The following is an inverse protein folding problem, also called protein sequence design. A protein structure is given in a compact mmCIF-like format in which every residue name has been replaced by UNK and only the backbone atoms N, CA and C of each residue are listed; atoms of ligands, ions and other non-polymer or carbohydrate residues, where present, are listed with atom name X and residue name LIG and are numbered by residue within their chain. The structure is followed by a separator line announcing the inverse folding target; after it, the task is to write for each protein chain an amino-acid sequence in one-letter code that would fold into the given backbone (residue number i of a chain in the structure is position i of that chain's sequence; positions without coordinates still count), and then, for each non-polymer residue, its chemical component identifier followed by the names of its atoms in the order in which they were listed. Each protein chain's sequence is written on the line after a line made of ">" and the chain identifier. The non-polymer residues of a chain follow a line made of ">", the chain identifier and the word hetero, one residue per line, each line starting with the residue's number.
data_IF_685785521003
#
_entry.id   IF_685785521003
#
_cell.length_a   1.000
_cell.length_b   1.000
_cell.length_c   1.000
_cell.angle_alpha   90.00
_cell.angle_beta   90.00
_cell.angle_gamma   90.00
#
_symmetry.space_group_name_H-M   'P 1'
#
loop_
_entity.id
_entity.type
_entity.pdbx_description
1 polymer ?
#
# COMPACT_ATOMS: atom_id res chain seq x y z
N UNK A 1 12.85 -9.52 -3.47
CA UNK A 1 13.28 -8.03 -4.30
C UNK A 1 14.03 -7.40 -4.06
N UNK A 2 14.49 -6.64 -5.02
CA UNK A 2 16.09 -5.94 -4.21
C UNK A 2 15.28 -4.16 -3.87
N UNK A 3 15.65 -3.85 -2.42
CA UNK A 3 15.52 -2.52 -1.90
C UNK A 3 15.71 -1.15 -2.79
N UNK A 4 16.71 -1.42 -4.00
CA UNK A 4 16.51 -0.41 -4.87
C UNK A 4 15.06 -0.38 -5.65
N UNK A 5 14.16 -1.79 -5.72
CA UNK A 5 13.00 -1.34 -6.93
C UNK A 5 12.12 -0.82 -5.82
N UNK A 6 12.16 -1.22 -4.43
CA UNK A 6 11.36 -1.11 -3.25
C UNK A 6 11.08 0.82 -3.74
N UNK A 7 12.26 1.58 -3.27
CA UNK A 7 12.48 2.49 -3.45
C UNK A 7 11.88 3.54 -4.65
N UNK A 8 12.31 2.92 -5.76
CA UNK A 8 11.68 3.29 -6.98
C UNK A 8 10.36 3.34 -7.03
N UNK A 9 9.77 2.05 -6.83
CA UNK A 9 8.37 1.82 -6.38
C UNK A 9 7.24 3.11 -5.75
N UNK A 10 8.26 3.63 -4.61
CA UNK A 10 7.61 4.59 -3.37
C UNK A 10 7.84 5.96 -3.91
N UNK A 11 9.13 6.46 -4.71
CA UNK A 11 9.61 7.06 -5.25
C UNK A 11 7.95 7.14 -6.31
N UNK A 12 7.81 6.43 -7.61
CA UNK A 12 6.80 7.00 -8.26
C UNK A 12 5.24 7.07 -7.81
N UNK A 13 4.95 6.67 -6.50
CA UNK A 13 3.92 6.19 -5.74
C UNK A 13 4.21 7.93 -5.00
N UNK A 14 5.02 8.66 -4.95
CA UNK A 14 5.07 9.84 -3.87
C UNK A 14 4.32 10.80 -5.15
N UNK A 15 5.17 10.62 -6.26
CA UNK A 15 4.88 11.91 -7.34
C UNK A 15 3.77 11.88 -7.60
N UNK A 16 2.82 10.57 -7.88
CA UNK A 16 1.45 10.48 -8.10
C UNK A 16 0.21 10.79 -6.83
N UNK A 17 0.54 10.91 -5.87
CA UNK A 17 -0.30 10.95 -4.21
C UNK A 17 0.35 12.02 -3.35
N UNK A 18 1.47 12.26 -3.44
CA UNK A 18 2.34 12.82 -2.44
C UNK A 18 2.73 11.94 -1.26
N UNK A 19 4.27 11.94 -0.54
CA UNK A 19 4.95 11.03 0.19
C UNK A 19 4.16 11.11 1.65
N UNK A 20 4.31 10.66 2.21
CA UNK A 20 3.37 9.93 3.91
C UNK A 20 4.85 10.65 4.56
N UNK A 21 4.48 11.06 5.80
CA UNK A 21 5.34 11.82 6.94
C UNK A 21 6.34 10.33 7.29
N UNK A 22 5.51 9.12 7.65
CA UNK A 22 6.55 8.09 8.03
C UNK A 22 5.56 7.11 7.30
N UNK A 23 6.42 5.63 7.17
CA UNK A 23 6.07 4.30 6.86
C UNK A 23 6.46 3.55 7.92
N UNK A 24 5.49 2.81 8.27
CA UNK A 24 5.84 1.85 8.80
C UNK A 24 6.41 0.45 8.47
N UNK A 25 7.55 -0.29 8.53
CA UNK A 25 7.68 -1.44 7.62
C UNK A 25 8.55 -2.38 8.47
N UNK A 26 7.88 -3.81 8.00
CA UNK A 26 8.45 -4.74 8.77
C UNK A 26 10.30 -5.28 9.25
N UNK A 27 10.43 -6.15 9.75
CA UNK A 27 11.80 -6.07 9.88
C UNK A 27 12.48 -7.26 8.48
N UNK A 28 12.03 -6.96 7.82
CA UNK A 28 12.42 -7.88 6.24
C UNK A 28 13.53 -7.25 5.76
N UNK A 29 14.33 -8.43 5.31
CA UNK A 29 15.52 -8.40 4.49
C UNK A 29 15.49 -7.00 2.92
N UNK A 30 14.48 -7.20 2.27
CA UNK A 30 13.71 -6.40 1.79
C UNK A 30 13.70 -4.78 2.11
N UNK A 31 13.83 -4.63 3.04
CA UNK A 31 13.58 -3.15 3.64
C UNK A 31 14.43 -3.03 4.61
N UNK A 32 15.40 -3.91 4.94
CA UNK A 32 16.55 -3.52 5.74
C UNK A 32 17.64 -3.09 4.93
N UNK A 33 16.83 -2.75 3.77
CA UNK A 33 18.83 -2.30 2.96
C UNK A 33 18.73 -0.64 2.57
N UNK A 34 20.65 -0.30 2.70
CA UNK A 34 21.06 1.01 2.75
C UNK A 34 19.93 1.69 1.58
N UNK A 35 19.38 1.06 0.80
CA UNK A 35 18.34 2.08 -0.65
C UNK A 35 17.88 2.53 0.12
N UNK A 36 16.75 1.76 0.43
CA UNK A 36 15.31 2.61 0.84
C UNK A 36 15.81 3.21 2.37
N UNK A 37 16.24 3.37 3.17
CA UNK A 37 17.19 4.21 3.96
C UNK A 37 17.31 5.90 3.33
N UNK A 38 18.51 5.34 2.75
CA UNK A 38 18.42 6.64 1.27
C UNK A 38 17.81 7.53 1.08
N UNK A 39 17.12 6.73 0.20
CA UNK A 39 15.62 6.71 -0.08
C UNK A 39 14.88 7.86 0.64
N UNK A 40 14.27 7.24 2.10
CA UNK A 40 13.77 7.62 3.25
C UNK A 40 14.31 9.14 3.49
N UNK A 41 15.76 8.90 3.38
CA UNK A 41 16.11 10.23 4.29
C UNK A 41 15.80 11.13 3.01
N UNK A 42 16.53 11.62 1.72
CA UNK A 42 16.52 12.23 0.61
C UNK A 42 14.95 12.38 0.55
N UNK A 43 13.54 11.78 0.66
CA UNK A 43 12.08 11.93 0.83
C UNK A 43 11.77 12.68 1.42
N UNK A 44 12.56 12.64 2.95
CA UNK A 44 11.99 13.45 4.08
C UNK A 44 11.08 12.45 4.84
N UNK A 45 10.98 11.00 4.62
CA UNK A 45 9.92 10.05 5.08
C UNK A 45 10.22 9.00 5.95
N UNK A 46 10.35 9.46 7.36
CA UNK A 46 10.80 8.45 8.72
C UNK A 46 9.96 7.10 8.55
N UNK A 47 11.09 6.00 8.42
CA UNK A 47 10.88 4.66 8.40
C UNK A 47 10.76 4.09 9.73
N UNK A 48 9.32 3.59 10.48
CA UNK A 48 9.29 2.98 11.12
C UNK A 48 9.56 1.66 11.57
N UNK A 49 10.24 0.73 11.66
CA UNK A 49 10.68 -0.74 12.03
C UNK A 49 9.43 -0.77 13.53
N UNK A 50 8.80 -1.84 12.89
CA UNK A 50 7.85 -3.14 13.68
C UNK A 50 8.65 -3.38 14.84
N UNK A 51 8.33 -3.54 16.04
CA UNK A 51 8.91 -3.93 17.08
C UNK A 51 9.43 -5.45 16.86
N UNK A 52 10.26 -6.60 17.15
CA UNK A 52 10.67 -7.52 16.99
C UNK A 52 9.30 -8.57 18.47
N UNK A 53 9.23 -9.57 17.78
CA UNK A 53 7.84 -10.17 18.38
C UNK A 53 6.57 -9.14 18.54
N UNK A 54 5.95 -8.31 17.93
CA UNK A 54 4.72 -7.87 18.35
C UNK A 54 3.97 -7.75 16.61
N UNK A 55 3.99 -9.02 16.23
CA UNK A 55 2.81 -9.39 14.64
C UNK A 55 1.53 -8.60 15.10
N UNK A 56 1.15 -7.54 16.19
CA UNK A 56 -0.19 -6.95 16.09
C UNK A 56 -0.09 -5.55 15.19
N UNK A 57 1.43 -5.10 15.00
CA UNK A 57 1.80 -3.76 14.55
C UNK A 57 1.65 -4.03 12.44
N UNK A 58 1.92 -5.28 12.79
CA UNK A 58 1.83 -6.20 11.02
C UNK A 58 0.34 -6.95 10.46
N UNK A 59 -0.69 -6.49 11.32
CA UNK A 59 -1.68 -7.21 11.40
C UNK A 59 -2.38 -6.53 9.96
N UNK A 60 -2.68 -5.84 9.90
CA UNK A 60 -3.20 -5.30 8.61
C UNK A 60 -2.76 -5.51 7.87
N UNK A 61 -1.45 -5.43 6.77
CA UNK A 61 -0.81 -5.62 6.22
C UNK A 61 -1.09 -7.15 5.81
N UNK A 62 -0.89 -7.98 7.12
CA UNK A 62 -1.07 -9.13 6.92
C UNK A 62 -2.59 -9.84 6.48
N UNK A 63 -3.59 -9.13 6.99
CA UNK A 63 -4.62 -8.90 6.71
C UNK A 63 -5.01 -8.45 5.06
N UNK A 64 -4.84 -8.06 4.82
CA UNK A 64 -4.98 -7.78 3.27
C UNK A 64 -3.89 -8.53 2.06
N UNK A 65 -2.75 -9.10 2.67
CA UNK A 65 -1.84 -10.08 1.99
C UNK A 65 -3.05 -11.01 2.17
N UNK A 66 -3.73 -11.97 3.01
CA UNK A 66 -4.24 -12.88 3.09
C UNK A 66 -5.42 -12.84 2.58
N UNK A 67 -6.32 -11.67 2.26
CA UNK A 67 -7.47 -11.72 1.20
C UNK A 67 -7.09 -11.35 -0.28
N UNK A 68 -5.80 -10.69 -0.36
CA UNK A 68 -5.46 -10.88 -2.04
C UNK A 68 -4.88 -12.20 -2.08
N UNK A 69 -4.49 -12.99 -1.72
CA UNK A 69 -4.09 -14.21 -1.47
C UNK A 69 -5.69 -14.95 -2.15
N UNK A 70 -6.33 -14.85 -0.70
CA UNK A 70 -7.84 -16.10 -0.60
C UNK A 70 -8.33 -15.25 -2.04
N UNK A 71 -9.08 -14.13 -2.04
CA UNK A 71 -9.92 -13.65 -2.97
C UNK A 71 -9.27 -13.19 -4.39
N UNK A 72 -8.31 -13.34 -4.59
CA UNK A 72 -7.68 -13.28 -5.74
C UNK A 72 -6.97 -13.88 -6.84
N UNK A 73 -6.12 -14.40 -5.33
CA UNK A 73 -4.67 -14.90 -6.66
C UNK A 73 -5.04 -16.98 -6.18
N UNK A 74 -5.87 -17.34 -5.48
CA UNK A 74 -6.15 -19.06 -5.52
C UNK A 74 -7.36 -18.97 -5.95
N UNK A 75 -8.62 -17.77 -6.45
CA UNK A 75 -9.65 -18.00 -7.56
C UNK A 75 -9.39 -18.09 -8.87
N UNK A 76 -8.18 -17.79 -9.33
CA UNK A 76 -7.99 -17.43 -10.40
C UNK A 76 -6.58 -18.76 -10.97
N UNK A 77 -7.04 -18.77 -12.03
CA UNK A 77 -5.15 -19.88 -13.08
C UNK A 77 -4.90 -18.93 -14.14
N UNK A 78 -4.16 -18.21 -13.79
CA UNK A 78 -3.44 -17.32 -14.55
C UNK A 78 -2.63 -18.32 -15.54
N UNK A 79 -3.22 -17.50 -17.53
CA UNK A 79 -2.74 -18.30 -18.36
C UNK A 79 -1.54 -17.24 -19.17
N UNK A 80 -1.84 -15.91 -18.69
CA UNK A 80 -0.54 -14.89 -18.92
C UNK A 80 0.13 -14.26 -17.84
N UNK A 81 1.10 -13.37 -18.01
CA UNK A 81 1.35 -12.36 -16.91
C UNK A 81 0.27 -10.85 -17.38
N UNK A 82 0.05 -10.89 -18.45
CA UNK A 82 -1.06 -10.02 -18.68
C UNK A 82 -2.20 -9.84 -18.38
N UNK A 83 -3.04 -11.49 -18.33
CA UNK A 83 -4.03 -11.49 -17.85
C UNK A 83 -3.86 -11.33 -16.04
N UNK A 84 -2.80 -11.61 -15.67
CA UNK A 84 -2.86 -11.47 -13.96
C UNK A 84 -2.47 -10.39 -13.60
N UNK A 85 -1.69 -8.83 -14.49
CA UNK A 85 -1.83 -7.83 -13.98
C UNK A 85 -3.48 -7.14 -14.16
N UNK A 86 -3.90 -7.52 -15.30
CA UNK A 86 -5.30 -7.06 -15.38
C UNK A 86 -6.38 -7.80 -14.05
N UNK A 87 -6.35 -8.86 -13.97
CA UNK A 87 -7.15 -9.13 -12.66
C UNK A 87 -7.00 -8.65 -11.42
N UNK A 88 -5.37 -8.71 -11.08
CA UNK A 88 -4.78 -7.87 -9.75
C UNK A 88 -4.91 -6.28 -9.88
N UNK A 89 -5.32 -5.90 -11.00
CA UNK A 89 -5.56 -4.29 -11.02
C UNK A 89 -6.99 -4.21 -10.88
N UNK A 90 -8.00 -4.82 -11.65
CA UNK A 90 -9.31 -5.15 -11.15
C UNK A 90 -9.32 -5.49 -9.65
N UNK A 91 -8.82 -6.41 -8.93
CA UNK A 91 -9.09 -7.04 -7.38
C UNK A 91 -8.73 -5.52 -6.87
N UNK A 92 -7.68 -5.14 -7.07
CA UNK A 92 -7.34 -3.65 -6.21
C UNK A 92 -8.08 -2.67 -6.46
N UNK A 93 -8.77 -1.87 -7.25
CA UNK A 93 -9.94 -1.62 -7.52
C UNK A 93 -10.80 -1.62 -6.75
N UNK A 94 -11.46 -3.01 -7.48
CA UNK A 94 -12.78 -2.92 -6.29
C UNK A 94 -12.60 -2.78 -4.42
N UNK A 95 -11.36 -3.53 -3.90
CA UNK A 95 -10.49 -3.70 -3.06
C UNK A 95 -11.28 -1.83 -2.14
N UNK A 96 -10.22 -1.10 -3.19
CA UNK A 96 -10.77 0.32 -2.71
C UNK A 96 -11.41 1.08 -2.80
N UNK A 97 -12.44 0.66 -3.82
CA UNK A 97 -13.84 1.34 -4.13
C UNK A 97 -15.14 1.08 -3.46
N UNK A 98 -15.34 -0.29 -3.88
CA UNK A 98 -16.27 -1.12 -3.47
C UNK A 98 -16.13 -1.57 -2.51
N UNK A 99 -15.70 -2.00 -1.40
CA UNK A 99 -15.84 -2.35 -0.47
C UNK A 99 -15.73 -1.89 1.08
N UNK A 100 -16.53 -1.85 1.68
CA UNK A 100 -16.70 -1.29 3.59
C UNK A 100 -15.79 -2.34 4.04
N UNK A 101 -15.02 -1.34 5.10
CA UNK A 101 -14.06 -2.10 5.87
C UNK A 101 -14.88 -1.21 7.25
N UNK A 102 -14.97 -2.39 8.41
CA UNK A 102 -15.54 -2.18 9.95
C UNK A 102 -14.36 -0.97 10.60
N UNK A 103 -13.20 -1.70 10.43
CA UNK A 103 -12.17 -0.41 10.77
C UNK A 103 -11.91 0.74 10.33
N UNK A 104 -13.03 0.99 8.99
CA UNK A 104 -12.95 2.47 8.79
C UNK A 104 -14.44 3.09 8.65
N UNK A 105 -15.06 2.53 9.59
CA UNK A 105 -16.52 3.06 9.94
C UNK A 105 -17.47 2.75 8.74
N UNK A 106 -17.09 1.31 8.36
CA UNK A 106 -17.78 0.85 7.28
C UNK A 106 -18.11 1.81 5.68
N UNK A 107 -16.57 2.17 5.87
CA UNK A 107 -16.01 3.05 4.41
C UNK A 107 -15.83 2.33 3.69
N UNK A 108 -15.56 2.80 2.09
CA UNK A 108 -14.41 2.12 1.34
C UNK A 108 -13.10 2.55 1.53
N UNK A 109 -11.59 1.81 1.16
CA UNK A 109 -10.66 2.90 1.20
C UNK A 109 -10.82 4.34 0.63
N UNK A 110 -11.36 4.36 -0.32
CA UNK A 110 -11.27 5.44 -0.96
C UNK A 110 -12.15 6.52 -0.97
N UNK A 111 -13.30 5.69 0.35
CA UNK A 111 -14.48 7.12 0.67
C UNK A 111 -14.08 7.46 1.87
N UNK A 112 -12.94 6.71 2.62
CA UNK A 112 -12.30 7.33 3.97
C UNK A 112 -11.30 8.30 3.47
N UNK A 113 -10.20 7.86 2.74
CA UNK A 113 -9.20 9.21 2.25
C UNK A 113 -9.94 10.33 1.63
N UNK A 114 -11.23 10.58 1.20
CA UNK A 114 -11.92 11.63 0.16
C UNK A 114 -12.84 11.97 1.32
N UNK A 115 -13.11 11.25 2.77
CA UNK A 115 -13.83 12.15 4.07
C UNK A 115 -12.86 12.81 4.85
N UNK A 116 -11.43 12.18 4.81
CA UNK A 116 -10.64 12.72 5.97
C UNK A 116 -9.28 13.93 5.23
N UNK A 117 -9.45 14.02 3.55
CA UNK A 117 -8.89 15.22 2.89
C UNK A 117 -9.69 16.45 3.19
N UNK A 118 -11.09 16.40 3.31
CA UNK A 118 -11.55 17.36 3.79
C UNK A 118 -11.14 17.85 5.24
N UNK A 119 -10.79 16.57 5.51
CA UNK A 119 -10.41 17.44 7.42
C UNK A 119 -8.70 17.96 7.69
N UNK A 120 -7.62 17.76 6.35
CA UNK A 120 -6.55 18.07 6.32
C UNK A 120 -5.76 17.59 7.23
N UNK A 121 -6.04 15.94 7.20
CA UNK A 121 -5.18 14.72 8.03
C UNK A 121 -4.06 13.81 7.41
N UNK A 122 -4.81 14.32 5.09
CA UNK A 122 -3.72 13.29 4.93
C UNK A 122 -3.26 14.27 3.88
N UNK A 123 -1.87 14.45 3.64
CA UNK A 123 -1.46 15.48 2.47
C UNK A 123 -2.33 15.34 0.87
N UNK A 124 -2.37 16.17 0.43
CA UNK A 124 -2.83 16.78 -0.67
C UNK A 124 -2.67 15.64 -2.10
N UNK A 125 -3.35 14.84 -2.32
CA UNK A 125 -3.36 14.30 -3.30
C UNK A 125 -3.96 12.85 -3.72
N UNK A 126 -5.44 13.99 -4.10
CA UNK A 126 -6.36 13.04 -5.26
C UNK A 126 -6.85 13.72 -6.21
N UNK A 127 -6.37 13.53 -7.66
CA UNK A 127 -7.18 13.43 -8.50
C UNK A 127 -7.54 12.26 -8.90
N UNK A 128 -8.60 11.89 -8.67
CA UNK A 128 -9.14 10.62 -9.46
C UNK A 128 -8.66 10.57 -11.14
N UNK A 129 -7.66 9.40 -11.80
CA UNK A 129 -7.52 9.47 -12.97
C UNK A 129 -8.39 7.81 -13.47
N UNK A 130 -8.93 8.48 -14.49
CA UNK A 130 -9.64 6.92 -14.75
C UNK A 130 -8.91 6.56 -15.46
N UNK A 131 -8.52 4.93 -15.68
CA UNK A 131 -7.76 4.28 -16.87
C UNK A 131 -8.34 2.50 -16.18
#
# INVERSE_FOLDING_TARGET
>A
MPGLRVAMVLQRLGEMRGLPRSITVDNGPEFAGRALDAWAYQAGVKLSFIRPGKPVENAYIESFNGKFRDECLNEHWFLSLRQAKSLIENWRVEYNTDRPHSALGYLTPAQFVQAHQKEGLLPLGSMSVPY
#
